data_IF_886179021200
#
_entry.id   IF_886179021200
#
_cell.length_a   1.000
_cell.length_b   1.000
_cell.length_c   1.000
_cell.angle_alpha   90.00
_cell.angle_beta   90.00
_cell.angle_gamma   90.00
#
_symmetry.space_group_name_H-M   'P 1'
#
loop_
_entity.id
_entity.type
_entity.pdbx_description
1 polymer ?
#
# COMPACT_ATOMS: atom_id res chain seq x y z
N UNK A 1 -10.31 -2.12 36.49
CA UNK A 1 -10.75 -2.09 35.62
C UNK A 1 -10.62 -3.80 35.03
N UNK A 2 -11.65 -3.82 34.22
CA UNK A 2 -12.14 -4.95 33.73
C UNK A 2 -11.12 -5.51 32.22
N UNK A 3 -10.45 -6.97 32.16
CA UNK A 3 -9.74 -6.90 30.28
C UNK A 3 -10.47 -6.82 29.47
N UNK A 4 -11.46 -6.49 29.61
CA UNK A 4 -12.36 -5.62 28.06
C UNK A 4 -12.09 -4.37 28.49
N UNK A 5 -11.72 -3.69 29.14
CA UNK A 5 -11.56 -1.77 29.42
C UNK A 5 -10.26 -2.02 28.67
N UNK A 6 -9.13 -2.70 28.95
CA UNK A 6 -8.31 -2.66 28.86
C UNK A 6 -7.87 -2.50 27.78
N UNK A 7 -8.45 -3.34 27.21
CA UNK A 7 -8.21 -4.15 25.43
C UNK A 7 -9.19 -3.23 25.07
N UNK A 8 -10.24 -2.50 25.30
CA UNK A 8 -10.60 -1.19 24.83
C UNK A 8 -9.74 0.08 24.36
N UNK A 9 -9.20 0.15 25.57
CA UNK A 9 -8.44 1.81 25.91
C UNK A 9 -7.08 1.68 25.02
N UNK A 10 -6.46 -0.02 25.13
CA UNK A 10 -5.05 -0.48 23.86
C UNK A 10 -5.72 0.02 22.44
N UNK A 11 -7.16 -0.46 22.03
CA UNK A 11 -7.68 -0.67 20.95
C UNK A 11 -7.57 1.36 20.64
N UNK A 12 -7.80 1.89 21.82
CA UNK A 12 -8.01 3.34 20.93
C UNK A 12 -6.75 3.62 21.32
N UNK A 13 -5.87 3.78 21.98
CA UNK A 13 -4.38 4.40 21.39
C UNK A 13 -3.51 3.61 20.30
N UNK A 14 -4.28 2.58 19.89
CA UNK A 14 -3.46 2.29 18.86
C UNK A 14 -4.21 2.88 17.78
N UNK A 15 -5.61 3.35 17.72
CA UNK A 15 -6.29 3.88 16.84
C UNK A 15 -5.96 5.30 16.48
N UNK A 16 -5.81 6.05 18.17
CA UNK A 16 -4.64 7.26 17.93
C UNK A 16 -3.65 7.24 17.29
N UNK A 17 -2.46 5.94 16.65
CA UNK A 17 -1.64 6.35 15.87
C UNK A 17 -2.07 5.83 14.26
N UNK A 18 -3.29 5.39 14.10
CA UNK A 18 -3.69 5.64 12.52
C UNK A 18 -3.34 6.28 11.27
N UNK A 19 -2.89 7.94 11.85
CA UNK A 19 -3.01 9.37 11.46
C UNK A 19 -2.33 9.64 10.27
N UNK A 20 -1.80 8.30 9.78
CA UNK A 20 -0.80 8.62 8.34
C UNK A 20 -0.80 7.13 7.65
N UNK A 21 -1.89 6.73 7.25
CA UNK A 21 -2.37 5.66 6.00
C UNK A 21 -2.23 6.39 5.40
N UNK A 22 -1.22 6.16 4.10
CA UNK A 22 -1.15 6.63 2.66
C UNK A 22 -1.08 5.46 1.72
N UNK A 23 -2.11 4.99 0.94
CA UNK A 23 -2.40 4.53 -0.40
C UNK A 23 -2.73 4.59 -1.30
N UNK A 24 -2.53 4.42 -2.38
CA UNK A 24 -3.14 4.69 -3.83
C UNK A 24 -4.46 4.09 -4.01
N UNK A 25 -4.57 3.43 -3.33
CA UNK A 25 -5.78 2.70 -3.41
C UNK A 25 -6.14 2.04 -1.85
N UNK A 26 -7.14 2.16 -1.29
CA UNK A 26 -7.20 1.67 0.11
C UNK A 26 -6.89 0.05 0.11
N UNK A 27 -7.12 -0.56 1.13
CA UNK A 27 -6.43 -1.77 1.61
C UNK A 27 -7.18 -2.64 0.42
N UNK A 28 -8.98 -2.32 0.31
CA UNK A 28 -9.81 -3.25 -0.58
C UNK A 28 -9.26 -3.45 -1.40
N UNK A 29 -9.36 -2.63 -2.26
CA UNK A 29 -8.69 -2.05 -4.25
C UNK A 29 -7.45 -2.97 -3.61
N UNK A 30 -6.56 -3.09 -3.15
CA UNK A 30 -5.20 -4.07 -3.71
C UNK A 30 -5.69 -5.22 -3.43
N UNK A 31 -6.38 -5.66 -2.22
CA UNK A 31 -6.91 -7.54 -2.14
C UNK A 31 -7.65 -7.87 -3.45
N UNK A 32 -8.48 -6.64 -3.74
CA UNK A 32 -9.55 -7.20 -5.34
C UNK A 32 -8.51 -7.60 -6.10
N UNK A 33 -7.20 -6.60 -6.30
CA UNK A 33 -6.32 -6.98 -7.77
C UNK A 33 -5.72 -8.43 -7.81
N UNK A 34 -5.43 -8.68 -6.50
CA UNK A 34 -4.79 -9.59 -6.19
C UNK A 34 -6.24 -10.73 -6.81
N UNK A 35 -7.05 -10.75 -5.60
CA UNK A 35 -8.75 -11.80 -6.23
C UNK A 35 -8.69 -11.88 -7.99
N UNK A 36 -8.72 -10.58 -8.51
CA UNK A 36 -9.40 -10.42 -9.82
C UNK A 36 -8.56 -11.68 -10.50
N UNK A 37 -7.48 -11.59 -10.99
CA UNK A 37 -6.64 -12.76 -10.83
C UNK A 37 -5.73 -13.95 -10.96
N UNK A 38 -6.06 -14.26 -9.49
CA UNK A 38 -5.86 -15.18 -9.12
C UNK A 38 -5.92 -16.59 -9.25
N UNK A 39 -7.20 -16.56 -9.74
CA UNK A 39 -7.78 -18.08 -10.28
C UNK A 39 -7.15 -18.49 -11.84
N UNK A 40 -6.96 -17.50 -12.22
CA UNK A 40 -7.18 -17.66 -14.12
C UNK A 40 -5.77 -17.32 -14.12
N UNK A 41 -4.31 -16.24 -13.36
CA UNK A 41 -3.91 -16.43 -13.83
C UNK A 41 -2.26 -16.61 -12.86
N UNK A 42 -2.75 -15.75 -11.42
CA UNK A 42 -1.30 -16.18 -10.35
C UNK A 42 -1.29 -17.02 -9.81
N UNK A 43 -2.04 -18.27 -9.69
CA UNK A 43 -2.61 -19.77 -8.82
C UNK A 43 -1.90 -20.57 -10.13
N UNK A 44 -2.44 -20.58 -11.22
CA UNK A 44 -1.09 -21.29 -12.40
C UNK A 44 0.37 -20.94 -12.26
N UNK A 45 0.66 -19.37 -12.49
CA UNK A 45 1.95 -19.08 -12.11
C UNK A 45 2.69 -19.96 -11.25
N UNK A 46 1.78 -19.93 -9.98
CA UNK A 46 2.41 -20.27 -8.56
C UNK A 46 2.76 -22.17 -8.84
N UNK A 47 1.41 -22.56 -9.49
CA UNK A 47 1.38 -24.50 -10.01
C UNK A 47 2.83 -24.55 -11.20
N UNK A 48 3.05 -23.83 -11.69
CA UNK A 48 4.41 -24.07 -13.08
C UNK A 48 5.43 -23.47 -12.41
N UNK A 49 5.51 -22.68 -11.35
CA UNK A 49 6.85 -22.62 -11.09
C UNK A 49 7.11 -24.01 -10.11
N UNK A 50 5.92 -23.86 -8.97
CA UNK A 50 6.19 -24.94 -7.62
C UNK A 50 5.43 -26.38 -7.94
N UNK A 51 5.44 -26.97 -8.84
CA UNK A 51 4.75 -28.40 -9.66
C UNK A 51 4.24 -29.11 -8.50
N UNK A 52 4.87 -29.20 -7.10
CA UNK A 52 4.61 -30.02 -6.20
C UNK A 52 3.66 -29.11 -5.14
N UNK A 53 3.45 -28.47 -5.65
CA UNK A 53 2.52 -27.15 -4.26
C UNK A 53 1.05 -28.04 -4.66
N UNK A 54 0.43 -28.16 -2.72
CA UNK A 54 -0.58 -28.70 -2.52
C UNK A 54 -1.21 -27.49 -2.93
N UNK A 55 -2.97 -28.38 -2.50
CA UNK A 55 -3.61 -26.46 -2.89
C UNK A 55 -4.02 -25.88 -1.47
N UNK A 56 -3.44 -26.48 0.28
CA UNK A 56 -2.73 -25.83 0.74
C UNK A 56 -2.02 -25.58 1.21
N UNK A 57 -1.04 -25.24 0.17
CA UNK A 57 -0.32 -24.24 -0.14
C UNK A 57 -0.39 -23.17 -0.51
N UNK A 58 -0.64 -23.43 -1.99
CA UNK A 58 -1.36 -22.34 -2.49
C UNK A 58 -2.24 -21.40 -2.05
N UNK A 59 -3.62 -22.10 -0.84
CA UNK A 59 -4.23 -21.23 -0.07
C UNK A 59 -3.50 -20.31 0.88
N UNK A 60 -2.17 -21.10 1.17
CA UNK A 60 -1.04 -20.31 2.09
C UNK A 60 -0.40 -19.41 1.40
N UNK A 61 -0.36 -19.40 0.06
CA UNK A 61 0.11 -18.53 -0.81
C UNK A 61 -0.33 -17.37 -1.25
N UNK A 62 -1.84 -17.46 -1.11
CA UNK A 62 -2.68 -16.52 -1.30
C UNK A 62 -2.38 -15.32 0.21
N UNK A 63 -2.75 -15.79 1.26
CA UNK A 63 -2.49 -15.08 2.57
C UNK A 63 -1.26 -14.34 2.46
N UNK A 64 0.02 -14.87 1.67
CA UNK A 64 1.13 -13.94 1.44
C UNK A 64 1.19 -13.02 0.20
N UNK A 65 0.41 -13.19 -0.91
CA UNK A 65 0.12 -12.48 -2.09
C UNK A 65 -0.44 -11.25 -1.43
N UNK A 66 -1.52 -11.45 -0.31
CA UNK A 66 -2.43 -10.65 0.38
C UNK A 66 -1.34 -9.24 0.94
N UNK A 67 -0.42 -10.12 1.80
CA UNK A 67 0.45 -9.45 2.19
C UNK A 67 1.57 -8.63 1.88
N UNK A 68 2.02 -9.29 0.37
CA UNK A 68 2.47 -8.75 -0.75
C UNK A 68 1.63 -7.23 -1.46
N UNK A 69 0.79 -7.43 -1.23
CA UNK A 69 -0.07 -6.22 -2.28
C UNK A 69 -0.47 -5.04 -1.21
N UNK A 70 -0.33 -4.95 0.09
CA UNK A 70 0.07 -4.26 0.91
C UNK A 70 1.77 -3.56 1.47
N UNK A 71 2.43 -4.55 1.53
CA UNK A 71 3.60 -4.28 2.02
C UNK A 71 4.38 -2.97 2.18
N UNK A 72 4.30 -2.14 0.99
CA UNK A 72 5.18 -1.17 0.85
C UNK A 72 4.37 0.07 1.26
N UNK A 73 2.59 -0.34 1.64
CA UNK A 73 2.65 0.63 2.96
C UNK A 73 2.83 0.29 4.66
N UNK A 74 3.35 -0.31 5.06
CA UNK A 74 3.55 -0.92 6.01
C UNK A 74 4.54 -0.01 7.00
N UNK A 75 5.06 0.69 6.31
CA UNK A 75 5.57 1.87 7.13
C UNK A 75 4.73 3.10 7.24
N UNK A 76 3.32 3.03 7.16
CA UNK A 76 2.46 4.27 7.16
C UNK A 76 1.75 4.06 8.28
N UNK A 77 1.61 2.53 9.17
CA UNK A 77 0.65 1.99 9.93
C UNK A 77 1.32 2.12 11.19
N UNK A 78 0.57 2.15 12.40
CA UNK A 78 1.40 2.17 13.73
C UNK A 78 2.08 1.31 14.35
N UNK A 79 3.49 1.94 14.91
CA UNK A 79 4.81 1.29 14.91
C UNK A 79 5.22 1.06 13.68
N UNK A 80 4.95 1.64 12.57
CA UNK A 80 5.97 1.69 11.25
C UNK A 80 6.78 2.28 11.38
N UNK A 81 7.43 2.73 10.12
CA UNK A 81 8.81 3.83 9.66
C UNK A 81 8.26 4.13 8.02
N UNK A 82 7.73 5.54 8.32
CA UNK A 82 7.78 6.19 7.31
C UNK A 82 8.94 6.63 6.48
N UNK A 83 9.68 6.23 6.37
CA UNK A 83 10.85 6.16 5.80
C UNK A 83 10.51 4.71 4.38
N UNK A 84 10.90 3.41 5.25
CA UNK A 84 10.65 2.19 4.72
C UNK A 84 9.44 2.62 3.46
N UNK A 85 8.13 3.20 3.87
CA UNK A 85 7.32 3.43 2.78
C UNK A 85 8.09 4.43 1.65
N UNK A 86 8.36 5.60 2.13
CA UNK A 86 8.65 6.36 1.47
C UNK A 86 10.12 5.83 0.35
N UNK A 87 10.78 5.00 0.90
CA UNK A 87 11.33 4.68 -0.20
C UNK A 87 11.32 4.04 -0.89
N UNK A 88 10.55 2.78 -1.04
CA UNK A 88 9.62 1.51 -1.72
C UNK A 88 8.54 2.28 -2.74
N UNK A 89 8.15 3.12 -2.47
CA UNK A 89 7.14 4.38 -3.28
C UNK A 89 7.92 5.51 -4.25
N UNK A 90 8.93 5.63 -3.93
CA UNK A 90 9.81 7.03 -4.54
C UNK A 90 11.06 6.32 -5.47
N UNK A 91 12.13 5.33 -4.52
CA UNK A 91 13.02 5.55 -4.75
C UNK A 91 13.27 4.12 -5.12
N UNK A 92 13.96 3.39 -6.40
CA UNK A 92 14.16 2.26 -7.01
C UNK A 92 12.77 1.60 -6.90
N UNK A 93 11.81 2.06 -7.42
CA UNK A 93 10.44 1.13 -6.62
C UNK A 93 10.23 0.08 -7.55
N UNK A 94 10.68 -0.15 -8.51
CA UNK A 94 10.37 -1.31 -9.75
C UNK A 94 11.84 -2.20 -9.02
N UNK A 95 13.16 -1.82 -9.09
CA UNK A 95 13.92 -2.66 -8.51
C UNK A 95 13.38 -3.79 -7.12
N UNK A 96 12.92 -2.55 -6.09
CA UNK A 96 12.90 -3.44 -5.16
C UNK A 96 11.90 -4.33 -5.01
N UNK A 97 10.40 -4.15 -6.84
CA UNK A 97 10.04 -5.41 -6.68
C UNK A 97 10.43 -6.50 -7.46
N UNK A 98 11.40 -6.12 -8.10
CA UNK A 98 11.91 -7.38 -8.95
C UNK A 98 13.13 -7.85 -7.81
N UNK A 99 14.35 -7.31 -7.26
CA UNK A 99 14.66 -7.78 -6.02
C UNK A 99 13.22 -8.67 -5.18
N UNK A 100 12.57 -8.43 -4.51
CA UNK A 100 11.60 -9.64 -4.14
C UNK A 100 11.19 -10.39 -4.99
N UNK A 101 10.91 -10.82 -5.88
CA UNK A 101 10.94 -11.83 -6.89
C UNK A 101 12.03 -12.59 -7.29
N UNK A 102 13.28 -11.78 -7.42
CA UNK A 102 14.77 -12.16 -7.71
C UNK A 102 14.87 -13.09 -6.01
N UNK A 103 14.78 -12.79 -5.09
CA UNK A 103 15.32 -13.38 -3.88
C UNK A 103 14.07 -14.14 -3.56
N UNK A 104 12.86 -14.37 -3.55
CA UNK A 104 12.17 -15.61 -3.29
C UNK A 104 12.76 -17.00 -3.62
N UNK A 105 12.47 -17.93 -2.46
CA UNK A 105 13.23 -18.85 -2.51
C UNK A 105 12.09 -19.80 -2.11
N UNK A 106 11.26 -19.94 -1.96
CA UNK A 106 9.69 -20.98 -1.92
C UNK A 106 8.35 -20.20 -2.22
N UNK A 107 7.50 -21.13 -2.60
CA UNK A 107 6.01 -20.31 -2.76
C UNK A 107 5.40 -19.67 -1.95
N UNK A 108 5.46 -19.23 -0.79
CA UNK A 108 5.39 -18.04 -0.06
C UNK A 108 5.98 -16.72 -0.21
N UNK A 109 7.15 -16.61 -0.19
CA UNK A 109 8.14 -15.79 -0.62
C UNK A 109 7.70 -15.05 -1.97
N UNK A 110 7.55 -16.02 -2.99
CA UNK A 110 7.34 -15.59 -4.51
C UNK A 110 5.68 -15.30 -4.55
N UNK A 111 4.81 -15.86 -3.43
CA UNK A 111 3.72 -15.16 -3.67
C UNK A 111 3.63 -13.83 -2.86
N UNK A 112 4.19 -13.64 -2.36
CA UNK A 112 4.45 -12.19 -1.70
C UNK A 112 5.07 -11.49 -2.49
N UNK A 113 5.95 -11.88 -3.10
CA UNK A 113 6.76 -10.88 -4.10
C UNK A 113 5.78 -11.04 -5.37
N UNK A 114 4.83 -11.54 -5.96
CA UNK A 114 3.86 -11.34 -7.10
C UNK A 114 2.71 -10.61 -6.34
N UNK A 115 2.39 -10.52 -5.18
CA UNK A 115 1.57 -9.06 -4.38
C UNK A 115 2.33 -7.73 -4.65
N UNK A 116 3.13 -8.04 -4.36
CA UNK A 116 4.12 -6.27 -4.42
C UNK A 116 3.97 -5.99 -5.62
N UNK A 117 4.14 -6.94 -6.60
CA UNK A 117 4.23 -6.77 -8.25
C UNK A 117 2.10 -5.98 -8.06
N UNK A 118 1.65 -6.43 -7.51
CA UNK A 118 -0.12 -6.33 -7.58
C UNK A 118 -0.28 -4.93 -6.85
N UNK A 119 0.23 -3.91 -6.09
CA UNK A 119 0.92 -3.09 -5.60
C UNK A 119 1.56 -2.09 -6.60
N UNK A 120 2.32 -2.15 -7.15
CA UNK A 120 3.32 -1.48 -8.22
C UNK A 120 1.93 -1.30 -9.31
N UNK A 121 1.43 -2.45 -9.81
CA UNK A 121 0.54 -1.83 -10.72
C UNK A 121 -0.70 -1.58 -10.40
N UNK A 122 -1.41 -1.22 -9.02
CA UNK A 122 -2.08 -0.77 -8.55
C UNK A 122 -1.51 0.59 -8.24
N UNK A 123 -1.31 1.14 -7.35
CA UNK A 123 -0.19 2.50 -7.44
C UNK A 123 0.04 3.09 -8.62
N UNK A 124 0.24 2.76 -9.41
CA UNK A 124 1.20 3.65 -10.30
C UNK A 124 -0.71 4.38 -11.88
N UNK A 125 -1.12 3.03 -11.40
CA UNK A 125 -2.74 3.55 -12.27
C UNK A 125 -3.27 4.04 -11.39
N UNK A 126 -3.48 3.95 -9.97
CA UNK A 126 -4.47 4.33 -8.90
C UNK A 126 -4.14 5.93 -8.84
N UNK A 127 -3.25 6.10 -7.87
CA UNK A 127 -2.88 7.46 -7.53
C UNK A 127 -3.46 8.64 -8.47
N UNK A 128 -2.79 8.45 -9.80
CA UNK A 128 -3.39 9.70 -10.83
C UNK A 128 -4.51 9.90 -11.01
N UNK A 129 -5.34 9.18 -10.71
CA UNK A 129 -7.19 8.56 -10.74
C UNK A 129 -7.60 9.31 -9.41
N UNK A 130 -7.18 9.24 -7.92
CA UNK A 130 -7.26 9.91 -7.00
C UNK A 130 -6.55 10.98 -7.05
N UNK A 131 -5.78 11.42 -7.26
CA UNK A 131 -5.19 13.32 -7.38
C UNK A 131 -6.26 13.34 -8.47
N UNK A 132 -6.85 13.07 -9.61
CA UNK A 132 -7.70 13.59 -9.99
C UNK A 132 -9.17 13.93 -9.05
N UNK A 133 -9.62 12.96 -8.44
CA UNK A 133 -10.88 12.47 -7.79
C UNK A 133 -10.74 13.81 -6.36
N UNK A 134 -9.85 13.84 -5.94
CA UNK A 134 -9.20 15.00 -4.88
C UNK A 134 -9.29 16.52 -4.96
N UNK A 135 -9.08 16.29 -6.50
CA UNK A 135 -9.48 17.86 -6.78
C UNK A 135 -10.55 18.02 -7.63
N UNK A 136 -11.36 16.98 -7.86
CA UNK A 136 -13.01 17.11 -7.75
C UNK A 136 -13.99 17.17 -6.95
N UNK A 137 -13.49 16.12 -5.57
CA UNK A 137 -13.93 16.44 -4.26
C UNK A 137 -13.85 17.43 -3.83
N UNK A 138 -12.74 18.53 -4.04
CA UNK A 138 -12.32 19.03 -2.98
C UNK A 138 -12.45 20.84 -3.90
N UNK A 139 -13.14 21.31 -4.19
CA UNK A 139 -13.10 22.70 -4.82
C UNK A 139 -11.79 23.34 -4.50
N UNK A 140 -11.70 23.74 -3.14
CA UNK A 140 -11.01 24.71 -2.17
C UNK A 140 -9.49 24.14 -2.53
N UNK A 141 -9.50 23.18 -2.73
CA UNK A 141 -7.92 22.46 -3.07
C UNK A 141 -7.66 22.34 -4.73
N UNK A 142 -8.34 22.22 -5.21
CA UNK A 142 -8.73 23.18 -6.64
C UNK A 142 -8.37 23.90 -6.87
N UNK A 143 -8.94 24.93 -6.55
CA UNK A 143 -8.55 26.50 -6.88
C UNK A 143 -6.71 26.90 -6.29
N UNK A 144 -6.42 25.88 -5.17
CA UNK A 144 -4.98 25.91 -4.79
C UNK A 144 -4.03 25.55 -5.43
N UNK A 145 -4.42 24.49 -6.31
CA UNK A 145 -3.83 23.60 -6.50
C UNK A 145 -3.35 22.62 -7.84
N UNK A 146 -4.77 23.27 -8.49
CA UNK A 146 -5.23 22.88 -10.14
C UNK A 146 -5.84 21.46 -9.71
N UNK A 147 -5.92 20.75 -10.90
CA UNK A 147 -6.81 19.75 -11.37
C UNK A 147 -6.33 18.18 -10.86
N UNK A 148 -5.30 18.52 -10.25
CA UNK A 148 -4.43 17.23 -10.03
C UNK A 148 -3.89 17.45 -8.63
N UNK A 149 -4.30 17.29 -7.38
CA UNK A 149 -4.10 17.49 -5.60
C UNK A 149 -3.49 15.87 -5.44
N UNK A 150 -2.25 16.11 -5.22
CA UNK A 150 -1.04 14.80 -5.00
C UNK A 150 -1.58 14.91 -3.39
N UNK A 151 -1.11 13.48 -3.18
CA UNK A 151 -1.12 13.17 -1.11
C UNK A 151 0.36 13.96 -0.78
N UNK A 152 1.36 14.73 -1.40
CA UNK A 152 2.30 15.66 -0.92
C UNK A 152 1.58 17.40 -0.39
N UNK A 153 0.71 17.50 -1.31
CA UNK A 153 -0.59 18.31 -1.34
C UNK A 153 -1.30 18.77 -0.11
N UNK A 154 -2.28 18.12 0.09
CA UNK A 154 -2.84 16.92 0.66
C UNK A 154 -3.43 15.88 1.67
N UNK A 155 -2.53 15.35 2.30
CA UNK A 155 -3.00 13.90 2.54
C UNK A 155 -3.89 13.35 2.78
N UNK A 156 -4.67 14.03 3.56
CA UNK A 156 -5.70 14.20 4.61
C UNK A 156 -7.18 13.84 3.50
N UNK A 157 -7.59 14.49 2.50
CA UNK A 157 -8.07 14.81 1.57
C UNK A 157 -7.75 13.37 1.21
N UNK A 158 -6.19 12.90 0.24
CA UNK A 158 -5.93 11.92 -0.47
C UNK A 158 -6.79 10.89 0.33
N UNK A 159 -6.18 10.33 1.45
CA UNK A 159 -6.77 9.66 1.93
C UNK A 159 -8.29 9.32 2.52
N UNK A 160 -9.11 10.10 2.52
CA UNK A 160 -10.45 10.29 2.47
C UNK A 160 -11.01 9.93 0.98
N UNK A 161 -10.73 10.19 0.21
CA UNK A 161 -11.12 9.85 -1.02
C UNK A 161 -11.00 8.49 -1.37
N UNK A 162 -9.90 7.93 -1.34
CA UNK A 162 -9.53 6.47 -1.19
C UNK A 162 -10.09 5.81 -0.38
N UNK A 163 -10.45 5.90 0.96
CA UNK A 163 -11.31 5.28 1.90
C UNK A 163 -13.06 5.43 1.14
N UNK A 164 -13.19 6.62 0.60
CA UNK A 164 -14.45 6.76 0.11
C UNK A 164 -15.02 5.49 -1.21
N UNK A 165 -13.35 4.98 -1.95
CA UNK A 165 -13.82 4.60 -2.93
C UNK A 165 -14.03 3.18 -2.26
N UNK A 166 -13.26 2.74 -1.30
CA UNK A 166 -13.03 1.20 -0.86
C UNK A 166 -14.67 0.82 -0.12
N UNK A 167 -15.06 2.14 0.40
CA UNK A 167 -16.45 1.93 1.22
C UNK A 167 -17.41 1.78 0.36
N UNK A 168 -17.53 2.35 -1.00
CA UNK A 168 -18.89 2.46 -2.12
C UNK A 168 -18.49 0.95 -2.78
N UNK A 169 -17.10 0.52 -2.75
CA UNK A 169 -17.08 -1.10 -3.04
C UNK A 169 -17.60 -1.80 -2.86
N UNK A 170 -17.30 -1.66 -1.02
CA UNK A 170 -18.50 -2.43 -0.53
C UNK A 170 -19.98 -1.98 -0.92
N UNK A 171 -20.11 -0.58 -0.49
CA UNK A 171 -21.79 -0.65 -0.50
C UNK A 171 -22.58 -0.82 -1.93
N UNK A 172 -21.77 -1.10 -3.36
CA UNK A 172 -22.05 -1.50 -3.59
C UNK A 172 -21.95 -3.18 -4.39
N UNK A 173 -21.33 -4.11 -3.50
CA UNK A 173 -21.42 -5.13 -3.10
C UNK A 173 -21.03 -5.84 -4.62
N UNK A 174 -19.53 -4.88 -4.43
CA UNK A 174 -18.69 -5.18 -5.89
C UNK A 174 -17.36 -6.45 -5.56
N UNK A 175 -16.91 -5.95 -4.15
CA UNK A 175 -16.16 -6.67 -3.37
C UNK A 175 -16.02 -6.38 -1.86
N UNK A 176 -15.56 -7.19 -1.14
CA UNK A 176 -15.32 -7.18 0.47
C UNK A 176 -14.30 -8.27 0.31
N UNK A 177 -13.21 -7.92 1.27
CA UNK A 177 -12.34 -8.68 1.39
C UNK A 177 -12.19 -9.43 3.06
N UNK A 178 -12.76 -8.53 3.94
CA UNK A 178 -13.42 -9.10 5.00
C UNK A 178 -14.19 -11.33 5.13
N UNK A 179 -14.95 -11.37 3.60
CA UNK A 179 -14.90 -12.37 3.56
C UNK A 179 -13.56 -13.44 3.37
N UNK A 180 -13.00 -12.78 3.21
CA UNK A 180 -11.68 -13.40 2.10
C UNK A 180 -10.49 -13.74 3.45
N UNK A 181 -10.34 -12.85 4.21
CA UNK A 181 -9.14 -12.90 5.71
C UNK A 181 -9.34 -13.85 6.73
N UNK A 182 -10.95 -14.51 7.05
CA UNK A 182 -11.23 -15.20 7.74
C UNK A 182 -10.68 -16.85 7.52
N UNK A 183 -10.97 -16.91 6.15
CA UNK A 183 -10.44 -18.16 5.41
C UNK A 183 -8.93 -18.11 4.88
N UNK A 184 -8.90 -17.16 4.52
CA UNK A 184 -7.17 -16.85 3.27
C UNK A 184 -5.73 -16.48 4.46
N UNK A 185 -6.52 -15.95 5.20
CA UNK A 185 -5.49 -14.90 6.10
C UNK A 185 -5.09 -13.98 5.39
N UNK A 186 -4.15 -13.14 6.24
CA UNK A 186 -3.11 -11.93 5.97
C UNK A 186 -1.56 -12.23 6.45
N UNK A 187 -0.89 -12.85 5.67
CA UNK A 187 0.97 -12.91 6.17
C UNK A 187 1.88 -12.01 5.28
N UNK A 188 3.05 -11.72 6.16
CA UNK A 188 4.24 -10.81 5.15
C UNK A 188 5.28 -11.73 5.87
N UNK A 189 6.00 -11.93 4.51
CA UNK A 189 7.16 -12.55 4.23
C UNK A 189 8.45 -11.83 4.61
N UNK A 190 8.83 -12.01 5.79
CA UNK A 190 9.75 -11.05 6.50
C UNK A 190 11.20 -11.55 5.62
N UNK A 191 11.35 -12.49 5.66
CA UNK A 191 13.05 -13.32 5.43
C UNK A 191 13.14 -12.40 3.46
N UNK A 192 12.47 -12.50 2.88
CA UNK A 192 12.57 -12.52 1.48
C UNK A 192 12.29 -10.13 1.03
N UNK A 193 11.56 -9.76 2.77
CA UNK A 193 11.61 -8.40 2.88
C UNK A 193 12.74 -7.93 2.93
N UNK A 194 13.44 -8.52 3.91
CA UNK A 194 14.90 -8.12 4.43
C UNK A 194 16.07 -8.03 3.60
N UNK A 195 15.79 -9.67 2.68
CA UNK A 195 16.91 -9.67 1.41
C UNK A 195 17.02 -8.62 0.46
N UNK A 196 15.85 -8.82 -0.20
CA UNK A 196 15.14 -7.78 -0.56
C UNK A 196 14.89 -5.81 -0.82
N UNK A 197 15.35 -5.58 0.85
CA UNK A 197 15.43 -4.29 1.42
C UNK A 197 16.68 -4.08 1.17
N UNK A 198 17.72 -4.76 1.71
CA UNK A 198 18.75 -4.20 1.48
C UNK A 198 19.27 -4.62 0.28
N UNK A 199 19.36 -5.49 -0.37
CA UNK A 199 20.10 -5.47 -2.18
C UNK A 199 19.53 -3.95 -2.61
N UNK A 200 18.54 -3.65 -2.26
CA UNK A 200 17.81 -2.11 -3.11
C UNK A 200 18.45 -1.01 -2.81
N UNK A 201 18.58 -0.98 -0.90
CA UNK A 201 18.83 0.20 -0.20
C UNK A 201 19.93 0.39 0.37
N UNK A 202 21.11 -0.45 0.49
CA UNK A 202 21.92 -0.88 0.64
C UNK A 202 21.77 -1.03 2.84
N UNK A 203 20.63 -0.92 3.18
CA UNK A 203 20.35 -0.52 4.90
C UNK A 203 19.49 -1.81 5.15
N UNK A 204 19.81 -2.06 6.59
CA UNK A 204 18.78 -3.01 6.87
C UNK A 204 17.70 -2.70 7.68
N UNK A 205 16.36 -3.33 7.25
CA UNK A 205 15.37 -3.03 7.98
C UNK A 205 15.25 -2.85 9.44
N UNK A 206 16.07 -3.45 9.99
CA UNK A 206 16.38 -3.13 11.46
C UNK A 206 16.81 -1.95 11.72
N UNK A 207 18.14 -1.17 10.69
CA UNK A 207 18.38 -0.02 11.33
C UNK A 207 17.57 1.14 11.15
N UNK A 208 16.24 0.93 10.53
CA UNK A 208 15.40 1.96 10.30
C UNK A 208 13.79 1.86 10.93
N UNK A 209 13.97 0.43 11.55
CA UNK A 209 12.34 0.13 12.09
C UNK A 209 12.86 -0.32 13.91
N UNK A 210 12.25 0.46 14.49
CA UNK A 210 13.03 0.29 16.48
C UNK A 210 12.53 -1.25 17.10
N UNK A 211 11.43 -1.75 16.23
CA UNK A 211 11.36 -3.02 16.35
C UNK A 211 10.04 -3.52 15.13
N UNK A 212 10.67 -4.43 14.59
CA UNK A 212 10.20 -4.79 13.30
C UNK A 212 9.36 -5.78 12.95
N UNK A 213 9.30 -6.68 14.30
CA UNK A 213 8.22 -8.02 14.64
C UNK A 213 6.96 -7.16 14.53
N UNK A 214 7.02 -6.13 15.58
CA UNK A 214 5.79 -5.56 16.33
C UNK A 214 5.38 -4.54 15.43
N UNK A 215 6.24 -4.06 14.34
CA UNK A 215 5.43 -3.25 13.44
C UNK A 215 4.89 -4.34 12.25
N UNK A 216 5.40 -5.31 12.07
CA UNK A 216 4.74 -5.92 11.21
C UNK A 216 3.34 -7.18 11.82
N UNK A 217 3.80 -6.91 13.21
CA UNK A 217 2.26 -7.67 13.98
C UNK A 217 1.10 -6.47 13.78
N UNK A 218 1.58 -5.27 14.08
CA UNK A 218 0.59 -3.97 14.03
C UNK A 218 0.02 -4.25 12.84
N UNK A 219 0.76 -3.82 12.11
CA UNK A 219 0.26 -3.70 10.57
C UNK A 219 -0.60 -4.88 10.34
N UNK A 220 -0.24 -6.19 10.48
CA UNK A 220 -1.79 -7.79 9.91
C UNK A 220 -2.49 -7.05 10.60
N UNK A 221 -2.04 -7.06 12.20
CA UNK A 221 -3.37 -6.60 12.98
C UNK A 221 -4.22 -5.71 12.24
N UNK A 222 -3.92 -4.14 11.41
CA UNK A 222 -4.58 -3.16 11.25
C UNK A 222 -5.33 -3.83 10.05
N UNK A 223 -4.61 -4.47 9.20
CA UNK A 223 -4.92 -4.75 7.86
C UNK A 223 -6.36 -5.51 7.85
N UNK A 224 -6.07 -6.66 8.58
CA UNK A 224 -6.77 -7.82 8.87
C UNK A 224 -7.65 -7.81 9.75
N UNK A 225 -8.06 -6.62 10.96
CA UNK A 225 -9.35 -6.39 11.75
C UNK A 225 -9.57 -5.42 12.02
N UNK A 226 -8.43 -4.41 11.98
CA UNK A 226 -9.21 -2.88 12.26
C UNK A 226 -9.75 -2.29 11.10
N UNK A 227 -9.47 -1.99 10.04
CA UNK A 227 -9.81 -1.72 8.71
C UNK A 227 -11.03 -2.39 8.07
N UNK A 228 -11.32 -3.56 8.03
CA UNK A 228 -12.75 -4.39 8.22
C UNK A 228 -14.00 -3.53 9.00
N UNK A 229 -13.32 -3.43 10.14
CA UNK A 229 -14.39 -2.78 11.30
C UNK A 229 -14.41 -1.48 11.38
N UNK A 230 -13.74 -0.83 10.57
CA UNK A 230 -13.79 0.87 10.19
C UNK A 230 -15.10 1.28 9.10
N UNK A 231 -14.47 0.13 8.26
CA UNK A 231 -15.19 0.35 6.77
C UNK A 231 -16.79 -0.70 7.11
N UNK A 232 -17.28 -1.42 7.96
CA UNK A 232 -18.38 -1.69 8.65
C UNK A 232 -19.20 -0.28 9.88
N UNK A 233 -18.23 0.40 10.15
CA UNK A 233 -18.88 1.71 11.04
C UNK A 233 -19.35 2.29 9.77
N UNK A 234 -17.82 2.61 9.00
CA UNK A 234 -18.60 3.95 7.96
C UNK A 234 -19.96 3.66 7.09
N UNK A 235 -20.59 2.23 6.53
CA UNK A 235 -21.10 2.14 5.96
C UNK A 235 -22.68 2.34 6.93
N UNK A 236 -22.57 2.11 8.52
CA UNK A 236 -23.21 2.19 9.46
C UNK A 236 -23.52 3.47 9.70
N UNK A 237 -22.59 4.39 9.25
CA UNK A 237 -22.93 5.84 9.66
C UNK A 237 -23.50 6.65 8.64
N UNK A 238 -23.31 5.95 7.62
CA UNK A 238 -23.11 6.70 6.05
C UNK A 238 -24.68 6.07 5.38
N UNK A 239 -25.22 5.20 5.86
CA UNK A 239 -26.27 4.25 5.60
C UNK A 239 -27.52 5.29 4.93
N UNK A 240 -27.92 6.20 5.92
CA UNK A 240 -29.47 7.50 5.30
C UNK A 240 -28.74 8.37 4.19
N UNK A 241 -27.68 8.43 3.93
CA UNK A 241 -26.75 9.11 2.96
C UNK A 241 -26.68 8.11 1.60
N UNK A 242 -26.46 6.81 1.53
CA UNK A 242 -26.40 5.86 0.73
C UNK A 242 -28.18 5.63 0.30
N UNK A 243 -28.59 5.10 1.16
CA UNK A 243 -30.20 4.97 0.53
C UNK A 243 -30.92 5.78 -0.35
N UNK A 244 -30.50 7.23 0.36
CA UNK A 244 -30.77 8.39 -0.70
C UNK A 244 -30.25 8.72 -2.02
N UNK A 245 -29.24 8.16 -2.72
CA UNK A 245 -28.62 8.02 -3.40
C UNK A 245 -28.77 6.88 -4.25
N UNK A 246 -29.03 5.50 -3.73
CA UNK A 246 -29.48 4.39 -4.41
C UNK A 246 -30.82 3.63 -3.15
N UNK A 247 -31.99 4.01 -3.51
CA UNK A 247 -33.13 3.49 -2.53
C UNK A 247 -33.55 1.38 -2.61
N UNK A 248 -32.68 1.22 -3.56
CA UNK A 248 -32.21 -0.19 -3.40
C UNK A 248 -31.25 -0.76 -2.65
N UNK A 249 -30.75 -0.20 -1.69
CA UNK A 249 -30.05 -0.30 -0.24
C UNK A 249 -30.47 -0.28 0.83
N UNK A 250 -31.47 -1.59 1.12
CA UNK A 250 -32.76 -1.66 1.78
C UNK A 250 -31.19 -2.45 3.05
N UNK A 251 -31.73 -1.90 4.22
CA UNK A 251 -30.93 -2.28 5.64
C UNK A 251 -30.45 -3.64 5.73
N UNK A 252 -31.56 -4.67 5.83
CA UNK A 252 -31.13 -6.23 5.62
C UNK A 252 -29.95 -6.78 4.54
N UNK A 253 -30.21 -5.92 3.16
CA UNK A 253 -29.18 -6.77 1.85
C UNK A 253 -27.88 -5.92 1.74
N UNK A 254 -27.55 -4.73 2.83
CA UNK A 254 -26.60 -4.17 2.91
C UNK A 254 -25.42 -4.71 3.35
N UNK A 255 -25.85 -5.16 4.88
CA UNK A 255 -24.97 -5.63 5.88
C UNK A 255 -25.11 -7.41 5.57
N UNK A 256 -25.20 -8.07 5.01
CA UNK A 256 -25.51 -9.54 4.18
C UNK A 256 -25.37 -10.26 3.11
N UNK A 257 -26.00 -9.30 1.90
CA UNK A 257 -26.19 -10.22 0.57
C UNK A 257 -24.37 -9.52 0.07
N UNK A 258 -23.13 -10.17 0.61
CA UNK A 258 -22.28 -11.02 -0.22
C UNK A 258 -22.78 -12.32 -1.35
N UNK A 259 -22.72 -12.33 -2.62
CA UNK A 259 -23.52 -13.04 -3.16
C UNK A 259 -22.63 -14.83 -2.32
N UNK A 260 -23.06 -15.03 -1.32
CA UNK A 260 -22.92 -16.19 -0.74
C UNK A 260 -23.06 -17.15 -1.16
N UNK A 261 -23.43 -17.84 -2.73
CA UNK A 261 -23.46 -18.97 -3.25
C UNK A 261 -22.31 -18.48 -4.00
N UNK A 262 -21.63 -18.02 -4.59
CA UNK A 262 -20.65 -17.79 -5.09
C UNK A 262 -19.18 -17.53 -4.41
N UNK A 263 -19.38 -17.93 -3.23
CA UNK A 263 -18.50 -17.77 -2.13
C UNK A 263 -18.23 -19.03 -1.43
N UNK A 264 -19.61 -19.33 -1.43
CA UNK A 264 -19.76 -20.86 -0.42
C UNK A 264 -19.32 -22.30 -1.65
N UNK A 265 -19.33 -22.17 -2.90
CA UNK A 265 -18.79 -22.68 -3.82
C UNK A 265 -17.49 -23.12 -3.97
N UNK A 266 -16.28 -21.93 -3.57
CA UNK A 266 -15.18 -21.81 -3.23
C UNK A 266 -14.68 -22.25 -2.36
N UNK A 267 -15.45 -21.67 -1.36
CA UNK A 267 -14.68 -21.77 -0.01
C UNK A 267 -14.94 -22.65 1.48
N UNK A 268 -16.36 -22.81 1.06
CA UNK A 268 -16.64 -23.57 2.29
C UNK A 268 -18.04 -22.94 3.18
N UNK A 269 -18.53 -23.06 3.62
CA UNK A 269 -19.95 -22.72 4.54
C UNK A 269 -19.45 -22.16 6.14
N UNK A 270 -18.26 -21.68 6.20
CA UNK A 270 -17.52 -21.36 7.70
C UNK A 270 -17.67 -19.74 7.78
N UNK A 271 -18.91 -18.95 7.13
CA UNK A 271 -18.93 -17.39 7.48
C UNK A 271 -19.22 -16.94 9.10
N UNK A 272 -18.39 -16.09 9.58
CA UNK A 272 -18.73 -15.44 11.08
C UNK A 272 -19.45 -14.39 10.69
N UNK A 273 -20.69 -13.94 11.29
CA UNK A 273 -21.29 -12.91 11.10
C UNK A 273 -20.53 -12.07 12.04
N UNK A 274 -20.89 -10.73 11.91
CA UNK A 274 -20.12 -9.52 13.14
C UNK A 274 -20.97 -10.01 14.17
N UNK A 275 -19.79 -9.83 15.26
CA UNK A 275 -20.05 -10.11 16.75
C UNK A 275 -20.74 -8.60 17.28
N UNK A 276 -21.44 -9.30 18.30
CA UNK A 276 -22.54 -8.04 18.84
C UNK A 276 -21.33 -6.80 19.11
N UNK A 277 -19.76 -7.22 19.95
CA UNK A 277 -18.91 -5.75 19.90
C UNK A 277 -18.38 -4.71 18.67
N UNK A 278 -18.61 -5.42 17.22
CA UNK A 278 -19.12 -4.55 16.23
C UNK A 278 -20.16 -3.43 16.21
N UNK A 279 -21.67 -4.30 16.63
CA UNK A 279 -22.83 -3.03 16.61
C UNK A 279 -22.11 -1.99 17.90
N UNK A 280 -21.35 -2.61 18.83
CA UNK A 280 -21.68 -1.27 20.14
C UNK A 280 -20.16 -0.77 19.92
N UNK A 281 -19.46 -0.96 18.92
CA UNK A 281 -18.73 0.10 18.61
C UNK A 281 -18.91 0.90 17.39
N UNK A 282 -19.85 0.52 16.62
CA UNK A 282 -20.39 1.35 15.59
C UNK A 282 -21.57 2.53 16.28
N UNK A 283 -21.92 2.00 17.50
CA UNK A 283 -23.19 2.98 17.72
C UNK A 283 -22.01 4.18 19.18
N UNK A 284 -21.50 3.58 19.69
CA UNK A 284 -20.08 4.44 19.96
C UNK A 284 -18.75 5.38 19.16
N UNK A 285 -19.29 5.12 18.06
CA UNK A 285 -18.33 5.97 17.18
C UNK A 285 -19.49 7.15 16.40
N UNK A 286 -20.82 6.29 16.59
CA UNK A 286 -21.75 7.84 15.90
C UNK A 286 -21.48 8.76 16.87
N UNK A 287 -21.56 8.37 18.33
CA UNK A 287 -21.02 9.57 19.72
C UNK A 287 -20.29 10.33 19.79
N UNK A 288 -18.77 9.47 19.36
CA UNK A 288 -17.54 10.17 19.54
C UNK A 288 -17.82 11.34 18.50
N UNK A 289 -17.04 12.35 18.95
CA UNK A 289 -16.59 14.11 17.91
C UNK A 289 -15.34 13.52 17.07
N UNK A 290 -15.58 14.13 16.04
CA UNK A 290 -14.66 13.20 14.89
C UNK A 290 -13.39 14.41 14.44
N UNK A 291 -12.34 13.68 15.60
CA UNK A 291 -11.23 14.47 15.79
C UNK A 291 -10.00 13.09 15.65
N UNK A 292 -8.75 13.81 15.49
CA UNK A 292 -7.55 12.98 15.20
C UNK A 292 -7.60 11.99 14.52
N UNK A 293 -7.57 10.99 14.35
CA UNK A 293 -7.71 9.72 13.56
C UNK A 293 -9.07 9.41 13.01
N UNK A 294 -9.89 9.78 13.54
CA UNK A 294 -11.36 9.57 13.31
C UNK A 294 -11.74 10.45 12.09
N UNK A 295 -11.46 11.24 12.05
CA UNK A 295 -11.30 12.31 11.03
C UNK A 295 -11.13 11.74 9.31
N UNK A 296 -10.65 10.36 9.48
CA UNK A 296 -10.74 9.62 7.96
C UNK A 296 -12.34 8.90 7.81
N UNK A 297 -12.99 8.88 8.82
CA UNK A 297 -14.24 8.41 9.11
C UNK A 297 -15.30 9.35 8.54
N UNK A 298 -14.78 10.72 8.19
CA UNK A 298 -15.33 11.42 8.06
C UNK A 298 -14.96 12.10 6.19
N UNK A 299 -15.22 11.01 5.67
CA UNK A 299 -14.92 10.27 4.20
C UNK A 299 -15.81 11.20 3.23
N UNK A 300 -16.17 12.04 1.87
CA UNK A 300 -16.88 11.97 1.52
C UNK A 300 -17.02 11.02 0.40
N UNK A 301 -18.79 10.79 0.14
CA UNK A 301 -19.16 9.66 -0.93
C UNK A 301 -18.54 9.89 -2.03
N UNK A 302 -17.51 8.85 -3.36
CA UNK A 302 -17.47 9.82 -4.86
C UNK A 302 -18.54 10.06 -5.55
N UNK A 303 -18.24 10.99 -5.96
CA UNK A 303 -19.33 11.48 -7.11
C UNK A 303 -19.43 10.56 -8.04
N UNK A 304 -20.29 10.31 -9.32
CA UNK A 304 -20.61 9.24 -10.52
C UNK A 304 -19.28 9.61 -11.13
N UNK A 305 -18.71 10.54 -11.76
CA UNK A 305 -17.80 10.91 -11.73
C UNK A 305 -16.37 10.68 -11.65
N UNK A 306 -16.31 10.90 -10.60
CA UNK A 306 -15.44 10.38 -9.59
C UNK A 306 -14.65 8.93 -9.53
N UNK A 307 -16.21 8.17 -9.21
CA UNK A 307 -16.31 6.64 -9.17
C UNK A 307 -16.06 6.17 -10.81
N UNK A 308 -16.35 6.49 -11.85
CA UNK A 308 -16.21 6.16 -12.87
C UNK A 308 -14.98 6.30 -13.01
N UNK A 309 -14.24 6.85 -12.48
CA UNK A 309 -12.62 7.45 -12.66
C UNK A 309 -12.12 6.36 -12.45
N UNK A 310 -11.98 6.07 -11.09
CA UNK A 310 -11.59 4.91 -10.21
C UNK A 310 -12.23 3.38 -11.08
N UNK A 311 -13.23 3.30 -11.23
CA UNK A 311 -13.39 1.84 -11.88
C UNK A 311 -12.71 1.66 -13.31
N UNK A 312 -12.48 2.77 -13.99
CA UNK A 312 -11.49 2.71 -15.04
C UNK A 312 -10.10 2.40 -14.73
N UNK A 313 -9.43 3.20 -13.83
CA UNK A 313 -8.21 2.82 -13.20
C UNK A 313 -7.82 1.62 -12.27
N UNK A 314 -8.78 1.10 -12.04
CA UNK A 314 -8.93 -0.63 -11.18
C UNK A 314 -8.82 -1.21 -12.68
N UNK A 315 -9.54 -1.22 -13.74
CA UNK A 315 -9.97 -2.17 -14.87
C UNK A 315 -8.17 -2.16 -15.62
N UNK A 316 -7.37 -0.45 -15.89
CA UNK A 316 -6.19 -0.39 -15.91
C UNK A 316 -5.03 -1.02 -15.23
N UNK A 317 -5.45 -1.43 -14.12
CA UNK A 317 -4.48 -1.76 -13.14
C UNK A 317 -4.61 -3.19 -13.04
N UNK A 318 -5.50 -4.22 -13.65
CA UNK A 318 -5.96 -5.04 -13.91
C UNK A 318 -5.06 -5.55 -15.15
N UNK A 319 -5.75 -4.89 -15.95
CA UNK A 319 -4.47 -5.27 -17.16
C UNK A 319 -2.87 -4.91 -17.67
N UNK A 320 -2.68 -4.16 -16.46
CA UNK A 320 -1.22 -3.77 -16.49
C UNK A 320 -0.62 -5.26 -15.82
N UNK A 321 -1.31 -4.97 -14.52
CA UNK A 321 -0.85 -6.34 -13.53
C UNK A 321 -0.64 -7.62 -14.60
N UNK A 322 -1.71 -8.36 -15.37
CA UNK A 322 -1.86 -9.26 -16.41
C UNK A 322 -0.62 -9.15 -16.98
N UNK A 323 -0.50 -8.28 -17.66
CA UNK A 323 0.77 -7.74 -18.45
C UNK A 323 2.60 -8.08 -18.14
N UNK A 324 2.43 -7.80 -16.55
CA UNK A 324 3.78 -8.14 -16.18
C UNK A 324 3.88 -9.35 -16.02
N UNK A 325 2.42 -9.91 -15.28
CA UNK A 325 2.57 -11.69 -14.84
C UNK A 325 2.79 -12.11 -16.15
N UNK A 326 2.58 -12.00 -17.24
CA UNK A 326 2.75 -12.63 -18.40
C UNK A 326 4.55 -12.46 -19.01
N UNK A 327 4.81 -11.20 -18.91
CA UNK A 327 5.95 -10.68 -19.14
C UNK A 327 7.17 -11.42 -17.82
N UNK A 328 6.84 -11.66 -16.67
CA UNK A 328 7.16 -12.41 -15.94
C UNK A 328 7.84 -13.41 -16.35
N UNK A 329 6.31 -14.29 -16.41
CA UNK A 329 6.14 -15.59 -16.98
C UNK A 329 6.83 -16.01 -18.48
N UNK A 330 7.10 -14.75 -19.20
CA UNK A 330 8.34 -15.16 -19.98
C UNK A 330 9.90 -15.00 -20.08
N UNK A 331 10.28 -14.18 -18.68
CA UNK A 331 11.32 -14.27 -18.46
C UNK A 331 12.09 -13.18 -19.52
N UNK A 332 10.83 -11.96 -19.45
CA UNK A 332 11.30 -10.61 -20.02
C UNK A 332 10.57 -9.09 -18.91
N UNK A 333 10.35 -9.89 -17.84
CA UNK A 333 9.70 -8.57 -17.17
C UNK A 333 11.15 -7.54 -16.74
N UNK A 334 10.77 -6.36 -17.29
CA UNK A 334 11.33 -5.03 -16.28
C UNK A 334 10.85 -4.00 -15.84
N UNK A 335 10.79 -3.68 -15.01
CA UNK A 335 10.04 -2.41 -13.58
C UNK A 335 10.62 -1.56 -14.21
N UNK A 336 10.09 0.03 -14.54
CA UNK A 336 10.74 1.07 -14.60
C UNK A 336 10.60 1.38 -12.94
N UNK A 337 11.56 2.62 -12.55
CA UNK A 337 11.73 3.16 -11.44
C UNK A 337 10.37 4.37 -11.49
N UNK A 338 9.44 3.93 -11.06
CA UNK A 338 8.12 5.34 -11.00
C UNK A 338 7.90 5.73 -9.58
N UNK A 339 7.39 7.14 -9.54
CA UNK A 339 7.13 7.53 -8.19
C UNK A 339 5.55 7.15 -8.56
N UNK A 340 5.57 6.59 -7.59
CA UNK A 340 4.10 5.93 -7.21
C UNK A 340 2.73 7.05 -6.99
N UNK A 341 2.58 8.15 -6.40
CA UNK A 341 1.87 8.95 -6.18
C UNK A 341 1.68 9.95 -7.92
N UNK A 342 2.66 9.86 -8.52
CA UNK A 342 2.29 10.44 -9.91
C UNK A 342 2.10 9.51 -10.91
N UNK A 343 2.52 8.11 -10.93
CA UNK A 343 2.48 7.21 -11.88
C UNK A 343 3.84 7.58 -13.37
N UNK A 344 4.90 8.74 -12.50
CA UNK A 344 5.31 9.05 -13.54
C UNK A 344 7.07 8.25 -13.26
N UNK A 345 8.18 8.26 -14.20
CA UNK A 345 9.37 7.89 -14.07
C UNK A 345 9.70 8.94 -12.83
N UNK A 346 11.20 8.22 -12.14
CA UNK A 346 11.35 9.11 -10.62
C UNK A 346 12.49 9.62 -11.60
N UNK A 347 12.64 11.17 -11.50
CA UNK A 347 13.12 12.05 -11.88
C UNK A 347 13.06 13.17 -10.76
N UNK A 348 14.82 13.64 -10.59
CA UNK A 348 14.44 14.86 -10.08
C UNK A 348 13.76 15.98 -10.05
N UNK A 349 13.42 16.70 -9.49
CA UNK A 349 12.08 18.08 -9.25
C UNK A 349 11.15 17.53 -9.80
N UNK A 350 10.50 16.14 -10.19
CA UNK A 350 9.17 15.37 -11.00
C UNK A 350 7.98 15.85 -9.02
N UNK A 351 8.68 15.04 -8.10
CA UNK A 351 7.72 14.82 -6.89
C UNK A 351 8.66 15.44 -6.15
N UNK A 352 7.97 15.69 -5.30
CA UNK A 352 8.22 16.49 -3.96
C UNK A 352 8.95 15.78 -3.07
N UNK A 353 8.45 14.47 -2.59
CA UNK A 353 8.90 13.20 -1.78
C UNK A 353 9.52 12.74 -2.45
N UNK A 354 9.87 12.46 -3.68
CA UNK A 354 10.80 11.63 -4.47
C UNK A 354 12.01 12.03 -4.58
N UNK A 355 12.20 13.49 -4.25
CA UNK A 355 13.45 14.27 -3.71
C UNK A 355 13.91 14.54 -2.54
N UNK A 356 12.93 14.59 -1.75
CA UNK A 356 13.41 14.42 -0.35
C UNK A 356 13.51 12.88 0.22
N UNK A 357 13.24 12.07 -0.28
CA UNK A 357 13.35 10.42 -0.17
C UNK A 357 15.09 10.11 -0.68
N UNK A 358 15.15 10.62 -1.78
CA UNK A 358 16.66 10.12 -2.20
C UNK A 358 17.81 10.73 -0.85
N UNK A 359 17.36 12.13 -0.23
CA UNK A 359 18.15 12.87 0.33
C UNK A 359 18.45 11.96 1.40
N UNK A 360 17.48 11.57 2.11
CA UNK A 360 16.86 11.07 3.45
C UNK A 360 17.70 9.05 2.96
N UNK A 361 17.65 9.18 2.11
CA UNK A 361 18.55 7.83 1.38
C UNK A 361 20.03 8.11 1.44
N UNK A 362 20.51 8.91 0.78
CA UNK A 362 21.81 9.53 1.16
C UNK A 362 22.44 9.90 2.53
N UNK A 363 21.75 10.29 3.30
CA UNK A 363 22.19 10.60 4.53
C UNK A 363 22.29 9.10 5.58
N UNK A 364 21.14 8.42 5.62
CA UNK A 364 21.14 6.96 5.96
C UNK A 364 22.55 5.93 5.02
N UNK A 365 22.62 6.21 4.28
CA UNK A 365 23.98 5.68 3.68
C UNK A 365 25.20 6.57 3.56
N UNK A 366 25.34 7.69 4.30
CA UNK A 366 26.00 8.39 4.69
C UNK A 366 26.69 8.23 6.28
N UNK A 367 25.87 7.65 7.17
CA UNK A 367 25.68 7.18 8.49
C UNK A 367 26.87 5.87 8.56
N UNK A 368 26.86 5.32 7.78
CA UNK A 368 27.25 4.31 7.88
C UNK A 368 28.47 3.83 6.73
N UNK A 369 28.80 5.17 6.51
CA UNK A 369 29.97 5.67 5.29
C UNK A 369 29.73 5.10 4.18
N UNK A 370 28.57 4.69 3.73
CA UNK A 370 28.39 3.73 2.49
C UNK A 370 29.03 2.58 2.13
N UNK A 371 29.24 2.00 3.39
CA UNK A 371 29.60 0.27 3.53
C UNK A 371 28.67 -0.13 3.08
N UNK A 372 28.67 -1.15 2.27
CA UNK A 372 27.70 -2.07 1.40
C UNK A 372 26.76 -1.72 0.27
N UNK A 373 27.18 -0.74 0.07
CA UNK A 373 26.59 0.02 -1.24
C UNK A 373 26.75 -0.37 -2.38
N UNK A 374 25.52 -1.21 -3.11
CA UNK A 374 25.87 -1.68 -3.77
C UNK A 374 25.91 -1.30 -5.38
N UNK A 375 27.03 -1.25 -6.07
CA UNK A 375 27.15 -0.76 -7.49
C UNK A 375 25.79 0.17 -8.41
N UNK A 376 24.76 -0.69 -8.48
CA UNK A 376 23.79 -0.15 -8.92
C UNK A 376 22.84 0.75 -8.20
N UNK A 377 23.13 0.19 -6.70
CA UNK A 377 22.24 1.49 -6.01
C UNK A 377 23.36 2.84 -6.20
N UNK A 378 24.46 2.67 -5.97
CA UNK A 378 25.40 3.73 -6.41
C UNK A 378 25.20 4.74 -7.50
N UNK A 379 24.78 4.15 -8.71
CA UNK A 379 25.17 4.41 -9.72
C UNK A 379 23.64 5.37 -9.64
N UNK A 380 22.81 4.36 -9.23
CA UNK A 380 21.01 5.20 -9.55
C UNK A 380 21.25 6.63 -8.62
N UNK A 381 21.58 6.68 -7.34
CA UNK A 381 22.03 7.89 -6.99
C UNK A 381 22.76 9.10 -7.68
N UNK A 382 24.10 8.79 -8.39
CA UNK A 382 24.47 9.45 -8.97
C UNK A 382 24.01 10.28 -10.24
N UNK A 383 22.78 9.34 -10.80
CA UNK A 383 22.70 9.79 -11.82
C UNK A 383 21.16 10.81 -11.46
N UNK A 384 20.64 10.26 -10.51
CA UNK A 384 19.55 11.11 -9.78
C UNK A 384 20.21 12.76 -9.67
N UNK A 385 21.47 12.63 -8.67
CA UNK A 385 21.94 14.07 -8.86
C UNK A 385 23.00 14.32 -9.81
N UNK A 386 23.02 13.58 -10.95
CA UNK A 386 24.21 14.10 -11.98
C UNK A 386 23.93 15.79 -12.29
N UNK A 387 22.60 16.14 -12.91
CA UNK A 387 22.97 17.72 -13.28
C UNK A 387 22.34 18.39 -11.77
N UNK A 388 23.28 18.76 -11.32
CA UNK A 388 23.26 20.10 -10.14
C UNK A 388 22.34 21.18 -10.62
N UNK A 389 22.29 21.66 -11.43
CA UNK A 389 21.08 22.28 -12.22
C UNK A 389 19.34 22.07 -12.01
N UNK A 390 19.19 20.90 -12.31
CA UNK A 390 18.04 20.08 -12.43
C UNK A 390 16.99 20.95 -11.14
N UNK A 391 15.97 20.97 -11.12
CA UNK A 391 15.28 21.66 -10.65
C UNK A 391 15.29 20.00 -9.33
N UNK A 392 15.22 20.34 -7.94
CA UNK A 392 14.60 19.87 -7.30
C UNK A 392 14.24 20.13 -5.57
N UNK A 393 13.49 19.77 -5.36
CA UNK A 393 12.32 20.65 -3.97
C UNK A 393 13.55 20.53 -3.01
N UNK A 394 14.26 19.82 -2.53
CA UNK A 394 15.59 20.04 -1.53
C UNK A 394 16.20 21.06 -1.52
N UNK A 395 16.46 21.85 -2.28
CA UNK A 395 17.15 22.94 -2.89
C UNK A 395 16.35 24.21 -2.33
N UNK A 396 15.25 24.25 -1.67
CA UNK A 396 14.04 25.19 -1.14
C UNK A 396 15.16 25.30 0.36
N UNK A 397 15.35 24.32 1.20
CA UNK A 397 15.74 24.41 2.06
C UNK A 397 17.68 24.13 2.07
N UNK A 398 18.27 25.82 1.98
CA UNK A 398 19.70 25.59 1.84
C UNK A 398 20.42 24.87 2.68
N UNK A 399 20.43 24.60 3.99
CA UNK A 399 21.05 23.66 4.61
C UNK A 399 20.76 22.39 4.36
N UNK A 400 19.61 21.69 3.95
CA UNK A 400 19.54 20.57 3.59
C UNK A 400 20.40 20.01 1.91
N UNK A 401 20.34 21.04 1.35
CA UNK A 401 20.87 20.57 0.04
C UNK A 401 22.31 21.01 0.06
N UNK A 402 22.84 21.30 1.23
CA UNK A 402 24.56 21.53 1.16
C UNK A 402 24.72 20.48 1.69
N UNK A 403 24.24 19.67 3.21
CA UNK A 403 24.28 18.41 3.02
C UNK A 403 24.25 17.34 2.66
N UNK A 404 23.19 17.30 1.31
CA UNK A 404 23.25 16.49 0.58
C UNK A 404 24.39 16.58 -0.66
N UNK A 405 24.87 17.76 -0.91
CA UNK A 405 26.17 17.70 -1.77
C UNK A 405 27.22 17.30 -0.77
N UNK A 406 27.42 17.73 -0.06
CA UNK A 406 28.47 16.93 0.72
C UNK A 406 28.64 15.45 1.15
N UNK A 407 27.39 14.94 0.78
CA UNK A 407 27.42 13.56 1.26
C UNK A 407 27.48 12.68 -0.33
N UNK A 408 26.79 13.61 -0.92
CA UNK A 408 26.88 13.18 -2.80
C UNK A 408 28.93 13.13 -2.90
N UNK A 409 29.06 14.10 -2.32
CA UNK A 409 30.92 13.81 -2.29
C UNK A 409 31.50 13.03 -1.80
N UNK A 410 30.61 12.72 -0.66
CA UNK A 410 31.69 11.37 0.34
C UNK A 410 31.22 9.77 -0.44
N UNK A 411 30.06 10.02 -1.05
CA UNK A 411 29.78 8.95 -1.93
C UNK A 411 30.69 8.63 -3.23
N UNK A 412 31.27 9.85 -3.49
CA UNK A 412 31.69 9.61 -5.01
C UNK A 412 33.47 9.02 -4.48
N UNK A 413 33.54 9.49 -2.89
CA UNK A 413 34.79 9.34 -2.83
C UNK A 413 35.23 7.88 -1.99
N UNK A 414 33.97 7.29 -1.63
CA UNK A 414 33.60 6.07 -1.08
C UNK A 414 34.07 5.05 -1.85
N UNK A 415 34.86 3.69 -1.37
CA UNK A 415 35.70 2.79 -2.33
C UNK A 415 33.81 1.67 -2.93
N UNK A 416 34.22 1.45 -3.88
CA UNK A 416 33.47 0.88 -4.72
C UNK A 416 33.28 -0.33 -3.98
N UNK A 417 31.86 -1.05 -3.94
CA UNK A 417 32.03 -2.74 -3.49
C UNK A 417 32.48 -3.73 -5.17
N UNK A 418 33.49 -4.25 -5.11
CA UNK A 418 33.36 -5.18 -5.69
C UNK A 418 32.31 -6.19 -6.24
N UNK A 419 31.30 -6.34 -7.40
CA UNK A 419 30.87 -7.54 -7.47
C UNK A 419 31.07 -8.85 -6.90
N UNK A 420 31.28 -9.53 -5.93
CA UNK A 420 31.82 -10.64 -5.96
C UNK A 420 30.83 -11.56 -6.83
N UNK A 421 31.43 -11.28 -8.07
CA UNK A 421 30.76 -12.79 -8.75
C UNK A 421 30.87 -14.18 -8.24
N UNK A 422 29.49 -14.26 -7.72
CA UNK A 422 29.22 -15.94 -7.25
C UNK A 422 28.63 -16.39 -8.49
#
# INVERSE_FOLDING_TARGET
MTKSFRIMLASLLVFCGLSQVCNGYSVLTHEEVVDLLWADTIKPLLQQKFPNATEDDLHKAHAYAYGGCLVQDMGYYPFGNKMFSDLVHYVRSGDFVENLLSEATDINEYAFALGALAHYAADIAGHPAVNAAVAAEFPELRAKYGPVVTYAEDNKAHIRTEFGFDVVQVAKQRYTSDAYHDFIGFQVSRPVLERAFIKTYGIKLEDIFKNLDFSVGTFRWSVSRALPEMTRVALLTKQDEMVKENPSFARKKFLYNLKRSEYEKEWGKNYQKPGIGARILAVFFKIIPKFGPFKTLDFKMPQPDTETLYLKSVNTTVDQYRGYLRDLQAGKMTLENKDFDTGKPTQPGEYKLTDQTYAKLLDELAKIKFVGTQPDLRANILAFYADPSAPNFTKKKRSKWNKTLLELDQLKASPEVVAQTQ
#
